data_IF_553666089609
#
_entry.id   IF_553666089609
#
_cell.length_a   1.000
_cell.length_b   1.000
_cell.length_c   1.000
_cell.angle_alpha   90.00
_cell.angle_beta   90.00
_cell.angle_gamma   90.00
#
_symmetry.space_group_name_H-M   'P 1'
#
loop_
_entity.id
_entity.type
_entity.pdbx_description
1 polymer ?
#
# COMPACT_ATOMS: atom_id res chain seq x y z
N UNK A 1 -2.02 16.55 26.39
CA UNK A 1 -1.01 16.81 24.78
C UNK A 1 -1.27 15.38 23.90
N UNK A 2 -0.53 14.68 24.32
CA UNK A 2 -0.92 13.20 23.69
C UNK A 2 -1.73 12.25 23.02
N UNK A 3 -2.75 12.53 24.48
CA UNK A 3 -3.65 11.55 24.63
C UNK A 3 -4.72 11.69 23.59
N UNK A 4 -4.65 13.45 22.89
CA UNK A 4 -5.90 14.02 22.02
C UNK A 4 -5.08 13.32 20.38
N UNK A 5 -4.09 13.24 20.06
CA UNK A 5 -3.28 12.59 19.22
C UNK A 5 -3.81 11.23 18.97
N UNK A 6 -3.76 10.37 20.01
CA UNK A 6 -3.82 8.78 20.07
C UNK A 6 -5.42 8.74 19.58
N UNK A 7 -6.16 9.22 19.88
CA UNK A 7 -7.76 9.20 20.05
C UNK A 7 -8.32 9.58 18.51
N UNK A 8 -7.69 10.38 17.99
CA UNK A 8 -7.93 10.99 16.76
C UNK A 8 -7.54 10.03 15.09
N UNK A 9 -5.86 9.89 15.52
CA UNK A 9 -5.69 8.42 14.75
C UNK A 9 -6.23 7.16 15.60
N UNK A 10 -6.51 6.94 15.76
CA UNK A 10 -7.41 5.72 16.17
C UNK A 10 -8.97 5.70 15.42
N UNK A 11 -9.81 7.10 15.49
CA UNK A 11 -10.80 7.36 14.51
C UNK A 11 -10.63 7.22 12.97
N UNK A 12 -9.72 8.14 12.81
CA UNK A 12 -8.97 8.32 11.20
C UNK A 12 -8.43 6.04 10.95
N UNK A 13 -7.54 5.90 11.84
CA UNK A 13 -7.92 4.41 11.36
C UNK A 13 -8.91 3.69 10.76
N UNK A 14 -10.09 3.97 12.19
CA UNK A 14 -11.03 2.88 12.10
C UNK A 14 -11.94 3.06 10.57
N UNK A 15 -11.78 5.35 10.33
CA UNK A 15 -12.04 5.31 8.88
C UNK A 15 -11.86 4.84 7.92
N UNK A 16 -10.41 4.82 7.95
CA UNK A 16 -9.55 4.27 6.72
C UNK A 16 -9.67 3.10 6.44
N UNK A 17 -9.57 1.94 7.41
CA UNK A 17 -9.74 0.78 7.64
C UNK A 17 -11.71 0.57 6.97
N UNK A 18 -12.27 0.99 7.15
CA UNK A 18 -13.97 0.69 6.55
C UNK A 18 -14.04 1.11 5.65
N UNK A 19 -13.15 2.39 5.25
CA UNK A 19 -12.81 2.73 3.19
C UNK A 19 -12.61 1.53 2.54
N UNK A 20 -11.13 1.38 3.25
CA UNK A 20 -10.31 0.42 2.55
C UNK A 20 -11.28 -1.31 2.20
N UNK A 21 -11.63 -1.51 3.30
CA UNK A 21 -13.15 -2.60 3.15
C UNK A 21 -13.74 -2.29 1.88
N UNK A 22 -14.77 -1.07 1.84
CA UNK A 22 -15.58 -0.85 1.08
C UNK A 22 -15.32 -1.04 -0.20
N UNK A 23 -13.68 -0.29 -1.08
CA UNK A 23 -12.68 -0.17 -1.40
C UNK A 23 -12.38 -1.90 -2.09
N UNK A 24 -11.98 -2.63 -1.39
CA UNK A 24 -12.15 -4.07 -1.84
C UNK A 24 -12.77 -4.64 -1.77
N UNK A 25 -14.22 -4.35 -2.11
CA UNK A 25 -15.59 -5.39 -2.05
C UNK A 25 -15.68 -5.89 -3.59
N UNK A 26 -14.59 -5.23 -4.71
CA UNK A 26 -14.94 -5.70 -5.81
C UNK A 26 -13.06 -6.06 -6.60
N UNK A 27 -12.28 -5.86 -5.69
CA UNK A 27 -10.73 -6.36 -6.11
C UNK A 27 -10.77 -7.57 -6.12
N UNK A 28 -9.83 -8.07 -7.26
CA UNK A 28 -9.63 -9.60 -7.76
C UNK A 28 -8.37 -9.72 -6.80
N UNK A 29 -8.49 -11.08 -6.47
CA UNK A 29 -7.05 -11.63 -5.66
C UNK A 29 -5.81 -10.82 -6.34
N UNK A 30 -5.45 -10.81 -7.55
CA UNK A 30 -4.12 -10.44 -8.35
C UNK A 30 -4.25 -9.60 -8.27
N UNK A 31 -5.45 -8.17 -8.77
CA UNK A 31 -5.22 -6.87 -8.10
C UNK A 31 -4.57 -6.13 -6.75
N UNK A 32 -5.07 -7.61 -5.95
CA UNK A 32 -4.55 -6.49 -4.54
C UNK A 32 -2.96 -7.53 -4.22
N UNK A 33 -2.65 -8.81 -4.29
CA UNK A 33 -1.09 -8.95 -4.69
C UNK A 33 -0.54 -8.02 -5.28
N UNK A 34 -0.84 -7.36 -6.39
CA UNK A 34 -0.30 -6.43 -7.29
C UNK A 34 -0.46 -4.85 -6.14
N UNK A 35 -1.37 -4.69 -5.53
CA UNK A 35 -1.31 -3.35 -4.90
C UNK A 35 -0.04 -3.36 -3.90
N UNK A 36 -0.39 -4.82 -3.22
CA UNK A 36 0.89 -4.82 -2.09
C UNK A 36 2.45 -5.14 -3.34
N UNK A 37 2.38 -5.71 -3.75
CA UNK A 37 3.73 -5.51 -4.49
C UNK A 37 4.32 -4.54 -4.59
N UNK A 38 3.37 -3.35 -5.97
CA UNK A 38 3.90 -2.14 -5.62
C UNK A 38 3.90 -1.19 -4.88
N UNK A 39 3.32 -1.42 -3.75
CA UNK A 39 3.77 -0.24 -2.28
C UNK A 39 4.67 -0.72 -1.87
N UNK A 40 5.18 -2.25 -1.37
CA UNK A 40 6.21 -2.75 -0.36
C UNK A 40 7.18 -2.51 -2.09
N UNK A 41 7.36 -2.42 -3.12
CA UNK A 41 8.40 -2.76 -3.82
C UNK A 41 9.06 -1.06 -3.91
N UNK A 42 7.92 -0.02 -4.55
CA UNK A 42 8.49 0.88 -4.32
C UNK A 42 9.06 1.71 -3.38
N UNK A 43 8.24 1.55 -1.62
CA UNK A 43 8.87 1.58 -0.75
C UNK A 43 10.42 1.56 -0.47
N UNK A 44 10.54 0.10 -0.96
CA UNK A 44 11.60 -0.19 -0.97
C UNK A 44 13.04 0.03 -1.91
N UNK A 45 12.63 0.50 -2.96
CA UNK A 45 12.96 1.34 -4.40
C UNK A 45 13.50 2.36 -3.95
N UNK A 46 12.11 3.13 -2.65
CA UNK A 46 12.82 4.88 -2.66
C UNK A 46 13.94 4.71 -1.67
N UNK A 47 13.94 3.91 -0.82
CA UNK A 47 14.68 3.49 0.52
C UNK A 47 16.35 2.73 -0.06
N UNK A 48 16.29 2.18 -1.38
CA UNK A 48 17.51 1.68 -1.91
C UNK A 48 18.31 2.36 -3.25
N UNK A 49 17.45 3.30 -3.60
CA UNK A 49 18.05 4.32 -4.22
C UNK A 49 17.75 6.01 -4.09
N UNK A 50 17.12 6.27 -3.21
CA UNK A 50 17.02 7.84 -2.73
C UNK A 50 16.20 8.59 -3.73
N UNK A 51 15.44 7.78 -4.40
CA UNK A 51 15.00 8.81 -5.73
C UNK A 51 13.79 7.75 -6.32
N UNK A 52 12.86 9.08 -6.97
CA UNK A 52 11.65 8.36 -7.74
C UNK A 52 11.77 7.32 -8.74
N UNK A 53 13.07 6.94 -9.53
CA UNK A 53 13.21 6.10 -10.17
C UNK A 53 13.50 4.68 -9.79
N UNK A 54 13.71 4.79 -8.48
CA UNK A 54 13.78 3.36 -7.69
C UNK A 54 12.53 3.09 -7.12
N UNK A 55 11.32 4.04 -6.99
CA UNK A 55 10.09 3.63 -6.75
C UNK A 55 9.61 3.61 -7.93
N UNK A 56 9.27 4.04 -8.66
CA UNK A 56 9.06 3.63 -10.09
C UNK A 56 9.15 2.40 -10.40
N UNK A 57 10.61 2.18 -10.32
CA UNK A 57 10.80 0.54 -11.08
C UNK A 57 10.55 -0.31 -9.59
N UNK A 58 10.74 -0.29 -8.59
CA UNK A 58 10.53 -1.03 -7.47
C UNK A 58 9.02 -1.56 -7.67
N UNK A 59 7.96 -0.45 -8.01
CA UNK A 59 6.38 -0.77 -8.07
C UNK A 59 6.09 -1.17 -8.82
N UNK A 60 7.05 -0.51 -10.27
CA UNK A 60 6.28 -1.75 -11.33
C UNK A 60 6.67 -3.00 -11.43
N UNK A 61 7.61 -3.56 -11.10
CA UNK A 61 8.15 -5.03 -10.79
C UNK A 61 7.48 -5.48 -9.92
N UNK A 62 7.75 -4.98 -8.39
CA UNK A 62 6.65 -5.34 -7.35
C UNK A 62 5.66 -5.68 -8.13
N UNK A 63 4.40 -4.79 -8.42
CA UNK A 63 3.49 -4.70 -8.95
C UNK A 63 3.02 -5.80 -10.11
N UNK A 64 4.03 -6.05 -11.30
CA UNK A 64 3.55 -6.94 -11.88
C UNK A 64 4.18 -8.68 -11.18
N UNK A 65 4.76 -8.83 -10.62
CA UNK A 65 5.41 -9.74 -9.93
C UNK A 65 4.04 -10.28 -9.06
N UNK A 66 3.30 -9.73 -8.31
CA UNK A 66 2.23 -9.73 -7.39
C UNK A 66 0.81 -9.63 -8.11
N UNK A 67 0.64 -9.36 -9.58
CA UNK A 67 -0.22 -9.87 -10.35
C UNK A 67 0.07 -11.02 -11.19
N UNK A 68 1.09 -12.07 -10.76
CA UNK A 68 1.17 -13.40 -10.96
C UNK A 68 0.78 -14.12 -10.12
N UNK A 69 0.96 -13.59 -8.88
CA UNK A 69 0.66 -15.15 -8.02
C UNK A 69 -0.96 -15.11 -7.85
N UNK A 70 -1.52 -16.20 -8.11
CA UNK A 70 -2.96 -16.46 -7.89
C UNK A 70 -3.63 -16.84 -6.21
#
# INVERSE_FOLDING_TARGET
>A
MKKIATTTIKIAAAAALVSSLAACSGMSRQQAHAGVGAAAGGALGYVLTGGPLGTVAGAAAGGLIGAGVR
#
